data_IF_903933856784
#
_entry.id   IF_903933856784
#
_cell.length_a   1.000
_cell.length_b   1.000
_cell.length_c   1.000
_cell.angle_alpha   90.00
_cell.angle_beta   90.00
_cell.angle_gamma   90.00
#
_symmetry.space_group_name_H-M   'P 1'
#
loop_
_entity.id
_entity.type
_entity.pdbx_description
1 polymer ?
#
# COMPACT_ATOMS: atom_id res chain seq x y z
N UNK A 1 8.21 -13.52 2.96
CA UNK A 1 7.63 -14.27 2.53
C UNK A 1 6.19 -13.60 1.70
N UNK A 2 6.09 -14.17 0.34
CA UNK A 2 4.78 -13.97 -0.99
C UNK A 2 3.72 -14.45 -0.70
N UNK A 3 3.00 -13.85 -0.40
CA UNK A 3 1.38 -14.25 0.18
C UNK A 3 0.43 -13.88 -1.06
N UNK A 4 -0.16 -14.83 -1.62
CA UNK A 4 -1.48 -14.56 -2.80
C UNK A 4 -2.54 -14.05 -1.89
N UNK A 5 -2.73 -12.67 -2.09
CA UNK A 5 -3.88 -12.04 -1.72
C UNK A 5 -5.85 -12.89 -2.15
N UNK A 6 -5.19 -12.92 -3.86
CA UNK A 6 -5.85 -13.52 -4.72
C UNK A 6 -5.73 -14.46 -5.33
N UNK A 7 -6.37 -15.00 -6.45
CA UNK A 7 -5.92 -15.81 -7.34
C UNK A 7 -5.16 -15.75 -8.01
N UNK A 8 -3.96 -16.22 -8.00
CA UNK A 8 -2.68 -15.64 -8.46
C UNK A 8 -2.26 -16.96 -10.09
N UNK A 9 -1.54 -16.49 -11.10
CA UNK A 9 -1.00 -17.35 -11.61
C UNK A 9 0.87 -16.93 -11.75
N UNK A 10 1.02 -17.52 -11.74
CA UNK A 10 3.07 -17.72 -11.95
C UNK A 10 3.94 -18.45 -12.56
N UNK A 11 4.83 -18.90 -12.72
CA UNK A 11 6.00 -19.18 -13.49
C UNK A 11 7.13 -19.36 -12.39
N UNK A 12 7.34 -20.51 -12.20
CA UNK A 12 8.35 -21.25 -11.44
C UNK A 12 9.59 -21.26 -12.22
N UNK A 13 10.58 -21.07 -12.19
CA UNK A 13 11.87 -21.30 -12.71
C UNK A 13 12.78 -22.08 -12.07
N UNK A 14 13.02 -23.14 -12.33
CA UNK A 14 14.20 -24.07 -11.22
C UNK A 14 15.62 -23.34 -11.92
N UNK A 15 16.35 -22.51 -10.55
CA UNK A 15 17.55 -21.75 -11.20
C UNK A 15 18.71 -22.94 -10.79
N UNK A 16 18.51 -23.68 -10.39
CA UNK A 16 19.76 -25.13 -10.37
C UNK A 16 19.66 -25.52 -11.54
N UNK A 17 19.12 -25.52 -12.34
CA UNK A 17 20.04 -26.16 -14.15
C UNK A 17 19.65 -24.80 -15.17
N UNK A 18 19.09 -23.94 -15.23
CA UNK A 18 19.58 -22.64 -16.28
C UNK A 18 20.20 -21.23 -15.08
N UNK A 19 20.64 -21.08 -14.23
CA UNK A 19 21.29 -20.68 -13.68
C UNK A 19 22.61 -19.78 -14.74
N UNK A 20 22.90 -20.52 -15.43
CA UNK A 20 24.40 -19.77 -16.13
C UNK A 20 23.83 -19.29 -17.32
N UNK A 21 22.86 -19.71 -17.93
CA UNK A 21 22.37 -19.01 -19.19
C UNK A 21 21.55 -17.85 -18.68
N UNK A 22 20.66 -18.00 -17.57
CA UNK A 22 20.14 -16.66 -17.25
C UNK A 22 20.99 -15.66 -16.90
N UNK A 23 21.86 -16.10 -16.46
CA UNK A 23 23.53 -15.05 -15.63
C UNK A 23 24.10 -14.29 -17.30
N UNK A 24 23.87 -15.11 -18.35
CA UNK A 24 24.69 -14.61 -19.13
C UNK A 24 23.88 -14.31 -20.34
N UNK A 25 22.37 -14.14 -20.55
CA UNK A 25 21.43 -13.46 -20.68
C UNK A 25 20.95 -11.63 -20.19
N UNK A 26 21.32 -11.05 -21.58
CA UNK A 26 21.69 -9.34 -21.12
C UNK A 26 20.31 -9.15 -21.12
N UNK A 27 19.07 -9.70 -21.66
CA UNK A 27 17.98 -8.80 -21.60
C UNK A 27 16.91 -9.69 -20.14
N UNK A 28 17.50 -10.62 -19.73
CA UNK A 28 16.98 -10.96 -18.47
C UNK A 28 17.53 -10.29 -17.40
N UNK A 29 18.89 -10.35 -17.28
CA UNK A 29 19.26 -9.21 -16.62
C UNK A 29 18.82 -7.62 -16.42
N UNK A 30 18.84 -7.17 -17.45
CA UNK A 30 18.17 -6.09 -17.85
C UNK A 30 16.93 -5.84 -17.24
N UNK A 31 15.94 -6.82 -17.14
CA UNK A 31 14.94 -7.14 -16.66
C UNK A 31 14.74 -7.12 -15.46
N UNK A 32 15.62 -7.92 -15.13
CA UNK A 32 15.57 -8.23 -13.70
C UNK A 32 16.20 -6.62 -12.63
N UNK A 33 17.07 -6.16 -13.14
CA UNK A 33 17.48 -5.01 -12.78
C UNK A 33 16.67 -3.79 -12.99
N UNK A 34 16.10 -3.36 -13.99
CA UNK A 34 14.53 -2.40 -14.06
C UNK A 34 13.60 -2.97 -12.63
N UNK A 35 12.97 -4.36 -12.78
CA UNK A 35 12.47 -4.47 -11.89
C UNK A 35 12.88 -4.10 -10.31
N UNK A 36 14.04 -4.40 -10.04
CA UNK A 36 14.77 -4.67 -8.84
C UNK A 36 14.94 -2.91 -8.13
N UNK A 37 14.73 -2.02 -9.38
CA UNK A 37 15.23 -0.92 -9.12
C UNK A 37 13.56 -0.08 -9.10
N UNK A 38 12.30 -0.71 -9.81
CA UNK A 38 11.20 -0.22 -9.30
C UNK A 38 10.41 -0.35 -8.18
N UNK A 39 11.21 -1.47 -7.67
CA UNK A 39 10.79 -2.12 -6.41
C UNK A 39 11.69 -0.68 -5.52
N UNK A 40 12.69 -0.98 -5.17
CA UNK A 40 13.99 0.02 -4.81
C UNK A 40 13.05 1.50 -4.44
N UNK A 41 12.54 1.94 -5.77
CA UNK A 41 11.59 2.98 -6.21
C UNK A 41 10.75 3.49 -5.00
N UNK A 42 9.96 2.50 -5.27
CA UNK A 42 8.49 2.41 -5.01
C UNK A 42 8.42 2.00 -3.29
N UNK A 43 9.76 1.32 -3.28
CA UNK A 43 9.73 1.17 -1.53
C UNK A 43 10.22 2.80 -0.70
N UNK A 44 11.50 3.61 -1.50
CA UNK A 44 11.85 4.40 -0.84
C UNK A 44 10.82 5.65 -0.87
N UNK A 45 9.89 5.78 -1.89
CA UNK A 45 8.78 6.33 -1.33
C UNK A 45 7.95 6.47 -0.77
N UNK A 46 7.61 4.93 -0.60
CA UNK A 46 6.77 4.51 0.81
C UNK A 46 6.95 5.26 2.33
N UNK A 47 8.72 4.72 2.37
CA UNK A 47 9.04 5.14 3.74
C UNK A 47 9.38 6.53 4.04
N UNK A 48 9.80 7.62 2.97
CA UNK A 48 9.68 9.02 2.48
C UNK A 48 8.06 9.50 2.72
N UNK A 49 6.95 9.05 2.56
CA UNK A 49 5.68 9.38 2.69
C UNK A 49 5.63 9.18 3.89
N UNK A 50 5.97 7.80 4.56
CA UNK A 50 5.38 7.68 6.23
C UNK A 50 5.86 8.12 7.15
N UNK A 51 7.56 8.96 6.95
CA UNK A 51 8.21 9.91 7.50
C UNK A 51 7.93 11.36 7.48
N UNK A 52 7.90 11.58 6.00
CA UNK A 52 7.48 12.96 6.08
C UNK A 52 5.78 13.99 6.28
N UNK A 53 4.96 13.01 5.78
CA UNK A 53 3.64 12.87 6.35
C UNK A 53 2.91 13.12 7.36
N UNK A 54 1.63 13.41 8.10
CA UNK A 54 1.48 13.03 8.93
C UNK A 54 0.67 11.72 9.04
N UNK A 55 0.39 10.83 9.90
CA UNK A 55 -0.55 9.57 9.79
C UNK A 55 -1.19 9.40 9.07
N UNK A 56 -2.27 10.63 9.32
CA UNK A 56 -3.76 10.89 9.32
C UNK A 56 -3.62 10.42 6.99
N UNK A 57 -2.99 11.46 6.78
CA UNK A 57 -2.40 11.56 5.13
C UNK A 57 -2.31 10.11 4.80
N UNK A 58 -0.91 9.68 4.95
CA UNK A 58 -0.76 8.28 4.71
C UNK A 58 -1.86 7.24 4.93
N UNK A 59 -2.59 7.51 6.19
CA UNK A 59 -3.95 6.83 5.91
C UNK A 59 -5.03 6.84 4.98
N UNK A 60 -5.43 8.64 4.82
CA UNK A 60 -6.47 8.46 3.50
C UNK A 60 -5.92 7.98 2.23
N UNK A 61 -4.53 8.42 2.10
CA UNK A 61 -3.84 7.74 0.77
C UNK A 61 -3.88 6.07 0.92
N UNK A 62 -3.97 5.58 1.83
CA UNK A 62 -3.86 4.00 2.14
C UNK A 62 -5.78 3.57 1.22
N UNK A 63 -6.62 4.56 2.10
CA UNK A 63 -7.50 4.14 1.94
C UNK A 63 -8.23 4.46 0.66
N UNK A 64 -7.60 5.45 -0.30
CA UNK A 64 -7.93 5.55 -1.54
C UNK A 64 -7.23 3.88 -2.47
N UNK A 65 -6.02 3.62 -1.99
CA UNK A 65 -5.42 2.13 -2.93
C UNK A 65 -6.54 1.38 -2.65
N UNK A 66 -6.49 0.70 -1.64
CA UNK A 66 -7.20 -0.64 -0.68
C UNK A 66 -8.81 -0.64 -0.44
N UNK A 67 -9.56 0.53 -0.98
CA UNK A 67 -10.82 0.61 -0.80
C UNK A 67 -11.42 -0.19 -2.23
N UNK A 68 -12.60 -0.80 -2.11
CA UNK A 68 -13.45 -1.60 -3.30
C UNK A 68 -14.89 -0.73 -3.14
N UNK A 69 -15.18 0.09 -3.97
CA UNK A 69 -16.68 0.73 -4.07
C UNK A 69 -16.99 1.61 -2.93
N UNK A 70 -16.12 2.36 -2.48
CA UNK A 70 -15.77 2.90 -1.21
C UNK A 70 -15.89 2.26 0.35
N UNK A 71 -15.59 1.24 0.04
CA UNK A 71 -15.50 0.27 1.15
C UNK A 71 -14.00 -0.36 2.13
N UNK A 72 -13.24 -0.28 3.03
CA UNK A 72 -12.21 -0.57 3.30
C UNK A 72 -12.50 -1.93 4.22
N UNK A 73 -12.02 -3.25 3.75
CA UNK A 73 -12.23 -4.49 4.07
C UNK A 73 -11.16 -5.18 4.38
N UNK A 74 -10.12 -4.29 4.56
CA UNK A 74 -8.66 -4.75 4.85
C UNK A 74 -8.87 -5.19 6.37
N UNK A 75 -8.28 -5.94 6.87
CA UNK A 75 -7.80 -6.10 8.70
C UNK A 75 -6.92 -5.17 9.25
N UNK A 76 -7.58 -4.81 9.98
CA UNK A 76 -6.74 -2.97 10.90
C UNK A 76 -5.33 -3.29 11.32
N UNK A 77 -5.28 -4.61 11.45
CA UNK A 77 -3.70 -4.73 11.87
C UNK A 77 -3.30 -4.92 11.01
N UNK A 78 -3.01 -5.62 9.37
CA UNK A 78 -2.36 -5.24 8.27
C UNK A 78 -2.17 -3.66 8.02
N UNK A 79 -3.12 -2.92 7.91
CA UNK A 79 -3.30 -1.73 7.48
C UNK A 79 -2.00 -0.91 8.68
N UNK A 80 -2.10 -1.24 9.92
CA UNK A 80 -1.69 -0.50 11.11
C UNK A 80 -0.05 -1.02 10.65
N UNK A 81 0.10 -2.33 10.36
CA UNK A 81 1.53 -2.37 9.54
C UNK A 81 1.77 -1.61 8.65
N UNK A 82 1.10 -1.47 7.39
CA UNK A 82 1.63 -0.93 6.29
C UNK A 82 1.89 0.49 6.60
N UNK A 83 1.18 0.74 7.52
CA UNK A 83 1.59 2.35 8.02
C UNK A 83 2.56 2.80 9.05
N UNK A 84 2.90 1.45 9.23
CA UNK A 84 4.24 1.56 10.42
C UNK A 84 3.72 2.04 12.04
N UNK A 85 2.33 1.77 12.45
CA UNK A 85 1.37 2.61 13.31
C UNK A 85 1.16 1.64 14.21
N UNK A 86 0.86 2.22 15.79
CA UNK A 86 0.38 0.95 16.72
C UNK A 86 -1.20 0.57 15.97
N UNK A 87 -1.94 -0.41 16.39
CA UNK A 87 -2.69 -0.49 16.65
C UNK A 87 -4.07 0.40 17.07
N UNK A 88 -4.02 0.65 18.16
CA UNK A 88 -4.20 2.08 19.28
C UNK A 88 -4.09 3.16 18.21
N UNK A 89 -2.95 3.71 17.31
CA UNK A 89 -3.02 4.40 16.79
C UNK A 89 -3.80 4.99 15.89
N UNK A 90 -4.10 3.96 14.69
CA UNK A 90 -4.76 3.20 13.81
C UNK A 90 -6.44 3.58 14.37
N UNK A 91 -6.65 3.17 15.20
CA UNK A 91 -8.45 2.64 15.75
C UNK A 91 -8.65 4.37 16.01
N UNK A 92 -7.46 5.40 16.74
CA UNK A 92 -7.76 6.49 17.12
C UNK A 92 -8.19 7.78 15.71
N UNK A 93 -7.49 7.19 14.54
CA UNK A 93 -7.55 7.83 13.60
C UNK A 93 -9.31 7.81 12.68
N UNK A 94 -9.10 6.27 12.91
CA UNK A 94 -10.68 5.65 12.40
C UNK A 94 -11.85 6.67 13.47
N UNK A 95 -11.66 6.38 14.59
CA UNK A 95 -13.01 7.49 15.60
C UNK A 95 -12.70 8.43 15.68
N UNK A 96 -11.76 9.64 14.89
CA UNK A 96 -11.19 11.03 14.67
C UNK A 96 -12.01 11.44 13.25
N UNK A 97 -12.36 10.33 12.51
CA UNK A 97 -12.30 10.74 10.76
C UNK A 97 -13.89 10.52 10.83
N UNK A 98 -14.16 9.03 11.67
CA UNK A 98 -15.78 8.96 11.46
C UNK A 98 -16.18 10.28 12.91
N UNK A 99 -16.03 11.18 13.60
CA UNK A 99 -16.00 11.77 14.18
C UNK A 99 -16.65 13.06 13.43
N UNK A 100 -15.58 13.22 12.54
CA UNK A 100 -15.96 14.67 11.53
C UNK A 100 -16.29 14.03 10.27
N UNK A 101 -17.44 13.40 10.40
CA UNK A 101 -18.07 12.41 9.39
C UNK A 101 -17.18 12.28 8.03
N UNK A 102 -16.11 12.03 7.80
CA UNK A 102 -15.35 11.38 6.57
C UNK A 102 -15.21 9.93 6.43
N UNK A 103 -15.48 9.43 7.15
CA UNK A 103 -16.12 8.15 7.71
C UNK A 103 -17.04 7.58 8.42
N UNK A 104 -17.41 6.46 7.82
CA UNK A 104 -19.12 5.66 8.92
C UNK A 104 -18.16 4.15 8.94
N UNK A 105 -18.34 3.60 10.08
CA UNK A 105 -17.93 1.94 10.66
C UNK A 105 -18.98 1.18 10.45
N UNK A 106 -18.70 0.55 9.68
CA UNK A 106 -19.97 -0.18 9.39
C UNK A 106 -19.35 -2.24 9.55
N UNK A 107 -20.05 -2.93 9.92
CA UNK A 107 -19.50 -4.48 10.16
C UNK A 107 -18.63 -5.15 9.50
N UNK A 108 -18.05 -4.92 8.54
CA UNK A 108 -17.13 -5.39 7.35
C UNK A 108 -15.88 -4.69 7.46
N UNK A 109 -15.97 -3.04 8.01
CA UNK A 109 -14.78 -2.27 8.14
C UNK A 109 -15.33 -0.80 8.33
N UNK A 110 -14.42 0.27 7.54
CA UNK A 110 -14.91 1.48 7.25
C UNK A 110 -15.25 2.16 5.95
N UNK A 111 -16.59 2.77 5.91
CA UNK A 111 -16.92 3.30 4.45
C UNK A 111 -16.33 4.81 4.58
N UNK A 112 -15.87 5.28 2.98
CA UNK A 112 -16.17 6.62 3.06
C UNK A 112 -16.46 7.47 2.52
N UNK A 113 -17.28 8.35 3.88
CA UNK A 113 -18.49 9.33 3.50
C UNK A 113 -18.06 10.52 2.59
N UNK A 114 -17.18 11.37 2.69
CA UNK A 114 -16.84 12.52 1.94
C UNK A 114 -15.16 12.23 1.62
N UNK A 115 -15.51 11.96 -0.08
CA UNK A 115 -14.61 11.20 -0.80
C UNK A 115 -13.59 13.17 -1.14
N UNK A 116 -14.07 14.03 -1.11
CA UNK A 116 -13.22 15.47 -1.60
C UNK A 116 -12.05 15.91 -0.42
N UNK A 117 -12.79 15.34 0.66
CA UNK A 117 -11.54 15.38 2.27
C UNK A 117 -10.65 14.05 2.11
N UNK A 118 -11.01 13.39 1.66
CA UNK A 118 -9.96 11.94 1.89
C UNK A 118 -9.15 12.20 0.54
N UNK A 119 -9.11 12.64 -0.64
CA UNK A 119 -8.91 13.23 -1.68
C UNK A 119 -7.70 14.55 -1.04
N UNK A 120 -8.10 15.80 -0.26
CA UNK A 120 -7.34 16.44 -0.28
C UNK A 120 -6.13 15.90 0.81
N UNK A 121 -6.70 14.77 1.85
CA UNK A 121 -6.12 14.39 2.98
C UNK A 121 -4.77 13.61 2.24
N UNK A 122 -5.03 13.22 1.11
CA UNK A 122 -3.93 12.00 0.66
C UNK A 122 -2.95 12.91 -0.79
N UNK A 123 -3.94 13.97 -1.59
CA UNK A 123 -3.06 14.89 -2.48
C UNK A 123 -2.08 15.21 -2.05
N UNK A 124 -2.10 16.10 -0.49
CA UNK A 124 -0.45 16.24 0.03
C UNK A 124 0.89 15.48 0.05
N UNK A 125 0.30 14.04 -0.23
CA UNK A 125 1.45 13.28 -0.14
C UNK A 125 1.66 12.82 -2.15
N UNK A 126 0.89 13.21 -3.06
CA UNK A 126 1.01 12.75 -4.26
C UNK A 126 1.24 13.76 -5.29
N UNK A 127 1.48 15.13 -4.57
CA UNK A 127 1.94 16.51 -5.23
C UNK A 127 3.27 16.52 -5.67
N UNK A 128 4.08 16.14 -4.97
CA UNK A 128 5.49 15.49 -5.48
C UNK A 128 5.89 15.05 -6.29
N UNK A 129 5.07 14.67 -7.65
CA UNK A 129 5.42 14.09 -8.68
C UNK A 129 6.01 15.41 -10.14
#
# INVERSE_FOLDING_TARGET
PLVAQTRCRFIEIDTKGCRAGLLQDAQFLRFCCSMALKQNVAQNRKYMSLTAYPSRNNFAACLLLLQNGGLLSVKYTEIAEYLTISYRHLMHLISTMCEEQILERVPKGVRILDWDKVHELAEEIWEEE
#
